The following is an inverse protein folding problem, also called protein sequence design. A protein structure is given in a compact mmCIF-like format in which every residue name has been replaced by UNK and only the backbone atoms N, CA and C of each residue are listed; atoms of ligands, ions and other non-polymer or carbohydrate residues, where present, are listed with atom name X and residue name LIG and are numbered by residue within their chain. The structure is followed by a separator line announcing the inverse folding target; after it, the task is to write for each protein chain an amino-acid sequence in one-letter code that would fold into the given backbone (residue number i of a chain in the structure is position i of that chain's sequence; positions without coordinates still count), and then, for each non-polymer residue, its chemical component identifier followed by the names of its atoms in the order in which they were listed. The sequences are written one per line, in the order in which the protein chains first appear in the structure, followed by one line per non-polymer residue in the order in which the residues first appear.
data_IF_305384978661
#
_entry.id   IF_305384978661
#
_cell.length_a   1.000
_cell.length_b   1.000
_cell.length_c   1.000
_cell.angle_alpha   90.00
_cell.angle_beta   90.00
_cell.angle_gamma   90.00
#
_symmetry.space_group_name_H-M   'P 1'
#
loop_
_entity.id
_entity.type
_entity.pdbx_description
1 polymer ?
#
# COMPACT_ATOMS: atom_id res chain seq x y z
N UNK A 1 -10.65 -4.24 6.75
CA UNK A 1 -10.54 -2.76 7.48
C UNK A 1 -9.28 -2.81 7.96
N UNK A 2 -8.90 -1.74 7.71
CA UNK A 2 -7.23 -1.65 8.02
C UNK A 2 -7.22 0.28 8.56
N UNK A 3 -6.83 0.49 10.06
CA UNK A 3 -6.21 1.65 9.93
C UNK A 3 -5.12 1.49 10.53
N UNK A 4 -4.24 2.64 10.08
CA UNK A 4 -3.17 3.11 10.19
C UNK A 4 -2.40 4.30 10.84
N UNK A 5 -2.20 5.05 11.63
CA UNK A 5 -1.93 6.41 12.19
C UNK A 5 -0.67 6.32 11.79
N UNK A 6 -0.09 7.64 10.75
CA UNK A 6 1.26 7.54 10.59
C UNK A 6 1.38 8.73 12.02
N UNK A 7 2.95 8.95 11.51
CA UNK A 7 3.46 9.95 11.83
C UNK A 7 2.70 11.56 11.71
N UNK A 8 2.72 12.86 12.33
CA UNK A 8 2.63 13.85 11.88
C UNK A 8 0.76 14.07 11.65
N UNK A 9 -0.07 13.38 12.45
CA UNK A 9 -1.57 13.36 12.03
C UNK A 9 -2.24 12.68 11.11
N UNK A 10 -1.13 11.76 10.42
CA UNK A 10 -1.48 11.45 8.84
C UNK A 10 -2.23 10.19 9.34
N UNK A 11 -3.24 9.61 8.84
CA UNK A 11 -3.77 8.75 8.87
C UNK A 11 -4.31 7.85 7.55
N UNK A 12 -3.81 6.60 7.89
CA UNK A 12 -4.29 5.66 6.20
C UNK A 12 -5.14 4.79 6.69
N UNK A 13 -6.27 4.65 5.85
CA UNK A 13 -7.87 4.09 5.85
C UNK A 13 -7.73 2.91 5.02
N UNK A 14 -7.98 1.27 5.15
CA UNK A 14 -8.19 1.37 3.53
C UNK A 14 -9.82 0.00 4.55
N UNK A 15 -10.24 0.05 3.37
CA UNK A 15 -11.06 -0.90 3.38
C UNK A 15 -11.68 -1.83 2.20
N UNK A 16 -12.17 -3.12 1.78
CA UNK A 16 -12.24 -3.67 0.69
C UNK A 16 -12.97 -5.07 1.34
N UNK A 17 -13.21 -5.36 0.03
CA UNK A 17 -14.02 -6.83 0.48
C UNK A 17 -13.71 -7.67 -1.20
N UNK A 18 -13.78 -8.78 -0.82
CA UNK A 18 -13.87 -9.76 -2.04
C UNK A 18 -14.94 -11.19 -2.32
N UNK A 19 -15.28 -11.66 -3.21
CA UNK A 19 -16.27 -12.51 -3.70
C UNK A 19 -16.12 -13.38 -4.74
N UNK A 20 -15.19 -14.56 -4.00
CA UNK A 20 -15.24 -15.72 -4.74
C UNK A 20 -16.55 -16.45 -5.77
N UNK A 21 -16.14 -16.28 -7.15
CA UNK A 21 -16.90 -16.96 -7.88
C UNK A 21 -17.00 -18.41 -8.58
N UNK A 22 -17.46 -19.49 -7.73
CA UNK A 22 -16.99 -20.80 -8.77
C UNK A 22 -16.89 -20.69 -10.20
N UNK A 23 -15.53 -21.24 -10.94
CA UNK A 23 -15.50 -21.36 -11.79
C UNK A 23 -15.18 -20.14 -12.82
N UNK A 24 -15.60 -18.93 -12.39
CA UNK A 24 -14.72 -17.81 -12.65
C UNK A 24 -13.66 -16.91 -12.28
N UNK A 25 -13.44 -17.00 -10.87
CA UNK A 25 -12.52 -16.48 -10.13
C UNK A 25 -12.65 -15.73 -8.91
N UNK A 26 -12.43 -14.72 -8.30
CA UNK A 26 -12.71 -13.73 -7.20
C UNK A 26 -12.23 -12.57 -8.12
N UNK A 27 -13.41 -11.69 -7.68
CA UNK A 27 -13.75 -10.37 -7.54
C UNK A 27 -13.19 -9.79 -6.64
N UNK A 28 -12.44 -8.81 -6.48
CA UNK A 28 -12.02 -7.95 -5.15
C UNK A 28 -12.62 -6.13 -5.57
N UNK A 29 -12.68 -5.77 -4.52
CA UNK A 29 -13.06 -4.55 -3.68
C UNK A 29 -12.41 -3.48 -3.36
N UNK A 30 -11.65 -2.29 -3.55
CA UNK A 30 -10.80 -1.90 -2.02
C UNK A 30 -11.10 0.09 -2.73
N UNK A 31 -10.92 0.44 -1.34
CA UNK A 31 -10.31 1.92 -1.31
C UNK A 31 -9.42 1.91 -0.52
N UNK A 32 -8.56 2.78 -0.48
CA UNK A 32 -7.53 3.39 0.34
C UNK A 32 -7.94 5.11 0.52
N UNK A 33 -7.54 5.14 1.59
CA UNK A 33 -7.90 6.77 1.94
C UNK A 33 -6.47 7.11 2.75
N UNK A 34 -5.58 8.57 2.08
CA UNK A 34 -4.65 8.85 3.10
C UNK A 34 -5.18 10.48 3.42
N UNK A 35 -5.33 10.78 4.81
CA UNK A 35 -5.54 11.94 5.38
C UNK A 35 -4.46 12.41 5.81
N UNK A 36 -3.41 13.90 5.35
CA UNK A 36 -2.69 14.04 5.86
C UNK A 36 -2.68 15.54 6.95
N UNK A 37 -4.31 15.36 7.51
CA UNK A 37 -4.61 16.26 8.28
C UNK A 37 -4.57 17.60 8.01
N UNK A 38 -4.90 18.51 9.17
CA UNK A 38 -5.30 19.94 8.96
C UNK A 38 -4.15 21.02 8.85
N UNK A 39 -3.68 21.66 8.01
CA UNK A 39 -2.54 22.38 7.82
C UNK A 39 -3.08 23.84 8.04
N UNK A 40 -2.06 24.52 8.34
CA UNK A 40 -2.65 26.34 8.19
C UNK A 40 -2.07 26.95 6.55
N UNK A 41 -2.85 27.68 6.80
CA UNK A 41 -2.76 28.38 5.21
C UNK A 41 -1.72 29.57 6.11
N UNK A 42 -0.58 29.83 5.37
CA UNK A 42 0.70 30.55 5.62
C UNK A 42 0.77 31.44 4.52
N UNK A 43 1.09 32.63 4.37
CA UNK A 43 1.58 33.95 3.34
C UNK A 43 3.11 34.48 4.17
N UNK A 44 3.07 35.23 2.97
CA UNK A 44 4.83 36.33 3.20
C UNK A 44 4.88 37.07 4.41
N UNK A 45 2.96 37.24 4.79
CA UNK A 45 2.73 38.55 5.39
C UNK A 45 1.96 37.75 6.72
N UNK A 46 1.66 36.53 6.85
CA UNK A 46 0.55 35.58 8.27
C UNK A 46 2.06 34.40 7.79
N UNK A 47 3.11 34.72 8.32
CA UNK A 47 4.10 33.02 8.62
C UNK A 47 3.80 32.18 9.68
N UNK A 48 2.67 32.79 10.48
CA UNK A 48 2.76 32.05 11.63
C UNK A 48 1.20 31.12 11.35
N UNK A 49 0.20 31.89 10.27
CA UNK A 49 -1.04 31.25 9.68
C UNK A 49 -1.86 32.52 9.73
N UNK A 50 -2.78 32.62 8.42
CA UNK A 50 -3.99 33.63 8.01
C UNK A 50 -4.89 33.27 9.14
N UNK A 51 -5.10 32.35 10.15
CA UNK A 51 -6.42 31.53 10.58
C UNK A 51 -7.42 31.02 9.90
N UNK A 52 -6.74 30.71 8.32
CA UNK A 52 -8.19 29.63 7.77
C UNK A 52 -7.00 28.13 7.53
N UNK A 53 -7.86 27.19 7.49
CA UNK A 53 -6.94 25.72 7.60
C UNK A 53 -7.15 24.97 6.15
N UNK A 54 -6.35 24.37 5.16
CA UNK A 54 -6.59 23.35 4.27
C UNK A 54 -6.40 21.71 5.08
N UNK A 55 -6.94 21.26 3.92
CA UNK A 55 -6.71 19.51 3.93
C UNK A 55 -5.71 19.01 2.58
N UNK A 56 -4.90 18.12 3.39
CA UNK A 56 -4.36 17.36 1.88
C UNK A 56 -4.83 15.83 2.27
N UNK A 57 -5.73 15.12 0.95
CA UNK A 57 -5.81 13.75 1.01
C UNK A 57 -5.72 12.81 -0.32
N UNK A 58 -5.55 11.98 -0.45
CA UNK A 58 -5.37 10.52 -1.64
C UNK A 58 -6.34 9.59 -1.48
N UNK A 59 -6.75 9.10 -2.53
CA UNK A 59 -7.77 7.76 -2.17
C UNK A 59 -7.15 7.45 -3.69
N UNK A 60 -7.73 6.36 -3.29
CA UNK A 60 -7.29 4.95 -4.30
C UNK A 60 -8.35 4.35 -4.71
N UNK A 61 -9.54 3.75 -5.54
CA UNK A 61 -10.26 2.62 -5.62
C UNK A 61 -10.19 2.09 -6.69
N UNK A 62 -10.12 0.77 -5.73
CA UNK A 62 -9.39 -0.28 -6.50
C UNK A 62 -10.56 -1.26 -6.78
N UNK A 63 -10.34 -1.97 -8.45
CA UNK A 63 -11.31 -3.54 -8.49
C UNK A 63 -10.14 -4.36 -9.44
N UNK A 64 -10.02 -5.67 -8.72
CA UNK A 64 -9.30 -6.81 -8.95
C UNK A 64 -9.95 -7.64 -9.06
N UNK A 65 -9.06 -8.58 -10.43
CA UNK A 65 -10.00 -10.04 -10.47
C UNK A 65 -8.69 -10.84 -10.32
N UNK A 66 -9.02 -12.73 -10.12
CA UNK A 66 -7.78 -12.96 -9.79
C UNK A 66 -8.17 -14.73 -10.32
N UNK A 67 -7.35 -14.98 -10.79
CA UNK A 67 -7.88 -16.80 -11.21
C UNK A 67 -6.98 -17.57 -10.72
N UNK A 68 -7.20 -18.63 -10.55
CA UNK A 68 -6.01 -20.23 -10.81
C UNK A 68 -6.57 -20.59 -12.44
N UNK A 69 -5.27 -20.33 -12.69
CA UNK A 69 -5.31 -20.88 -13.99
C UNK A 69 -4.98 -22.38 -14.29
N UNK A 70 -4.21 -23.08 -13.38
CA UNK A 70 -4.03 -24.23 -12.95
C UNK A 70 -3.45 -24.26 -11.73
N UNK A 71 -3.17 -25.52 -11.19
CA UNK A 71 -2.92 -25.98 -9.84
C UNK A 71 -1.83 -25.30 -9.21
N UNK A 72 -0.76 -24.69 -9.58
CA UNK A 72 0.06 -24.46 -9.92
C UNK A 72 0.34 -22.94 -10.30
N UNK A 73 -0.41 -22.05 -10.65
CA UNK A 73 -0.26 -21.11 -11.24
C UNK A 73 -1.73 -20.29 -11.11
N UNK A 74 -1.71 -19.23 -11.08
CA UNK A 74 -2.45 -18.14 -10.37
C UNK A 74 -2.12 -17.12 -11.27
N UNK A 75 -3.31 -16.34 -11.70
CA UNK A 75 -3.24 -14.45 -12.27
C UNK A 75 -3.99 -14.03 -11.92
N UNK A 76 -3.26 -12.52 -11.53
CA UNK A 76 -4.17 -11.24 -10.85
C UNK A 76 -4.05 -10.20 -11.80
N UNK A 77 -5.32 -9.55 -11.67
CA UNK A 77 -5.17 -7.84 -12.40
C UNK A 77 -6.05 -7.03 -11.55
N UNK A 78 -5.35 -5.97 -11.30
CA UNK A 78 -6.09 -5.22 -10.79
C UNK A 78 -6.14 -3.37 -11.62
N UNK A 79 -7.61 -2.63 -11.85
CA UNK A 79 -7.64 -1.33 -11.45
C UNK A 79 -7.79 -0.60 -10.62
N UNK A 80 -7.25 0.89 -11.25
CA UNK A 80 -6.87 1.47 -9.56
C UNK A 80 -7.57 3.22 -10.65
N UNK A 81 -8.37 3.88 -9.75
CA UNK A 81 -9.15 5.58 -9.75
C UNK A 81 -7.99 5.65 -8.69
N UNK A 82 -7.09 6.74 -9.25
CA UNK A 82 -6.74 7.41 -7.75
C UNK A 82 -6.64 8.99 -7.78
N UNK A 83 -6.54 9.85 -7.06
CA UNK A 83 -7.06 10.80 -6.86
C UNK A 83 -6.37 11.46 -5.31
N UNK A 84 -5.69 12.49 -5.78
CA UNK A 84 -5.06 13.08 -4.95
C UNK A 84 -5.57 14.59 -4.96
N UNK A 85 -6.05 15.38 -4.03
CA UNK A 85 -6.36 16.24 -3.39
C UNK A 85 -5.25 17.38 -2.07
N UNK A 86 -5.39 18.95 -2.60
CA UNK A 86 -4.12 19.81 -1.93
C UNK A 86 -5.12 21.22 -1.98
N UNK A 87 -6.02 21.07 -0.95
CA UNK A 87 -6.52 22.43 -0.85
C UNK A 87 -8.27 22.37 -1.85
N UNK A 88 -7.77 23.53 -3.18
CA UNK A 88 -8.52 23.76 -4.13
C UNK A 88 -8.18 23.26 -5.35
N UNK A 89 -6.88 22.43 -5.04
CA UNK A 89 -6.17 21.65 -6.25
C UNK A 89 -6.29 20.49 -6.24
N UNK A 90 -6.33 19.79 -7.35
CA UNK A 90 -6.62 17.88 -7.70
C UNK A 90 -5.82 17.53 -8.50
N UNK A 91 -5.37 16.02 -8.63
CA UNK A 91 -4.70 15.47 -9.44
C UNK A 91 -5.20 14.04 -9.80
N UNK A 92 -5.84 13.73 -10.62
CA UNK A 92 -6.03 12.08 -10.76
C UNK A 92 -5.27 11.28 -11.79
N UNK A 93 -5.47 10.14 -11.69
CA UNK A 93 -4.81 8.83 -12.44
C UNK A 93 -5.34 7.43 -12.60
N UNK A 94 -5.47 6.94 -13.75
CA UNK A 94 -5.67 5.35 -13.55
C UNK A 94 -4.21 4.31 -13.93
N UNK A 95 -4.50 3.26 -12.82
CA UNK A 95 -3.40 2.49 -13.06
C UNK A 95 -3.65 1.18 -13.21
N UNK A 96 -3.12 0.39 -13.56
CA UNK A 96 -3.75 -0.80 -13.88
C UNK A 96 -2.22 -2.03 -12.83
N UNK A 97 -2.30 -3.03 -12.12
CA UNK A 97 -1.64 -4.09 -11.79
C UNK A 97 -1.77 -5.16 -12.16
N UNK A 98 -0.88 -5.57 -12.44
CA UNK A 98 -0.18 -7.35 -12.82
C UNK A 98 0.04 -8.03 -11.89
N UNK A 99 -0.21 -9.11 -11.66
CA UNK A 99 0.28 -9.79 -10.82
C UNK A 99 0.41 -11.83 -10.70
N UNK A 100 1.37 -12.61 -10.82
CA UNK A 100 1.39 -13.87 -10.67
C UNK A 100 1.81 -14.84 -9.51
N UNK A 101 1.49 -15.79 -9.29
CA UNK A 101 1.67 -16.93 -8.43
C UNK A 101 2.43 -17.85 -8.88
N UNK A 102 3.34 -18.64 -8.33
CA UNK A 102 3.72 -20.17 -8.98
C UNK A 102 3.83 -20.63 -7.70
N UNK A 103 3.58 -22.03 -7.64
CA UNK A 103 2.95 -22.89 -6.65
C UNK A 103 4.03 -23.78 -6.59
N UNK A 104 5.25 -24.25 -6.46
CA UNK A 104 6.06 -25.92 -6.66
C UNK A 104 6.27 -26.43 -5.76
N UNK A 105 6.12 -27.73 -5.75
CA UNK A 105 6.81 -28.71 -4.73
C UNK A 105 8.39 -28.50 -4.40
N UNK A 106 9.21 -27.60 -4.55
CA UNK A 106 10.52 -27.91 -4.27
C UNK A 106 10.46 -27.07 -3.08
N UNK A 107 11.44 -27.84 -2.16
CA UNK A 107 11.42 -27.51 -0.71
C UNK A 107 10.10 -28.54 0.20
N UNK A 108 9.34 -28.82 -0.85
CA UNK A 108 8.02 -29.44 0.02
C UNK A 108 8.73 -30.88 1.23
N UNK A 109 7.91 -30.93 2.37
CA UNK A 109 8.52 -31.63 3.45
C UNK A 109 7.64 -32.70 2.99
N UNK A 110 6.38 -32.21 2.83
CA UNK A 110 5.10 -32.88 2.90
C UNK A 110 4.70 -33.19 1.59
N UNK A 111 5.40 -33.51 0.03
CA UNK A 111 5.13 -33.44 -0.54
C UNK A 111 3.99 -32.99 -1.51
N UNK A 112 3.51 -31.65 -0.77
CA UNK A 112 2.07 -31.45 -1.47
C UNK A 112 2.15 -29.69 -2.06
N UNK A 113 2.39 -29.51 -3.26
CA UNK A 113 2.64 -28.20 -3.71
C UNK A 113 1.89 -27.12 -2.84
N UNK A 114 1.30 -27.25 -1.54
CA UNK A 114 0.57 -25.70 -0.78
C UNK A 114 1.87 -25.37 -0.16
N UNK A 115 2.90 -26.86 0.51
CA UNK A 115 3.77 -26.29 1.04
C UNK A 115 5.51 -26.55 0.65
N UNK A 116 5.67 -26.32 -0.23
CA UNK A 116 6.77 -26.08 -1.37
C UNK A 116 6.74 -24.40 -1.19
N UNK A 117 8.09 -24.04 -2.15
CA UNK A 117 8.39 -22.27 -2.38
C UNK A 117 7.18 -21.94 -3.50
N UNK A 118 7.06 -20.87 -2.72
CA UNK A 118 6.22 -20.12 -3.99
C UNK A 118 6.79 -18.83 -4.23
N UNK A 119 6.58 -18.54 -5.04
CA UNK A 119 7.44 -17.75 -6.31
C UNK A 119 5.95 -16.62 -6.33
N UNK A 120 6.04 -15.22 -5.98
CA UNK A 120 5.53 -14.34 -6.62
C UNK A 120 5.74 -13.51 -7.34
N UNK A 121 5.49 -12.92 -8.21
CA UNK A 121 5.83 -11.92 -9.35
C UNK A 121 4.68 -10.43 -9.49
N UNK A 122 5.08 -9.35 -9.48
CA UNK A 122 4.05 -8.14 -9.48
C UNK A 122 4.61 -6.82 -10.23
N UNK A 123 3.78 -6.24 -10.88
CA UNK A 123 4.53 -4.98 -11.73
C UNK A 123 2.78 -3.91 -11.27
N UNK A 124 2.91 -2.76 -10.34
CA UNK A 124 2.17 -2.28 -9.53
C UNK A 124 2.36 -1.13 -10.27
N UNK A 125 0.66 0.13 -10.26
CA UNK A 125 0.82 1.11 -10.61
C UNK A 125 1.60 1.31 -11.95
N UNK A 126 1.05 0.62 -12.82
CA UNK A 126 1.27 1.11 -14.33
C UNK A 126 0.27 1.83 -14.90
N UNK A 127 0.59 3.26 -14.95
CA UNK A 127 -0.87 4.23 -15.51
C UNK A 127 0.05 5.17 -15.91
N UNK A 128 -1.78 6.01 -16.57
CA UNK A 128 -1.30 7.56 -16.17
C UNK A 128 -0.48 8.46 -15.68
N UNK A 129 -0.13 9.84 -16.25
CA UNK A 129 0.49 10.31 -15.55
C UNK A 129 -0.60 11.33 -14.86
N UNK A 130 0.10 12.10 -13.73
CA UNK A 130 -1.11 12.76 -12.82
C UNK A 130 -0.36 14.35 -13.00
N UNK A 131 -1.43 14.92 -12.70
CA UNK A 131 -1.12 16.83 -12.92
C UNK A 131 -2.00 17.63 -11.93
N UNK A 132 -1.80 18.29 -11.51
CA UNK A 132 -2.50 19.50 -10.42
C UNK A 132 -2.62 20.27 -11.18
N UNK A 133 -4.38 20.38 -11.11
CA UNK A 133 -5.17 21.73 -11.73
C UNK A 133 -5.99 22.72 -10.36
N UNK A 134 -6.59 23.55 -10.43
CA UNK A 134 -7.06 23.72 -9.88
C UNK A 134 -7.42 25.45 -9.33
N UNK A 135 -8.08 26.22 -8.54
CA UNK A 135 -8.06 27.80 -9.21
C UNK A 135 -6.49 28.32 -8.00
N UNK A 136 -6.02 27.18 -7.25
CA UNK A 136 -4.99 27.70 -6.51
C UNK A 136 -3.52 28.27 -7.78
N UNK A 137 -3.44 27.79 -9.04
CA UNK A 137 -2.63 27.86 -9.70
C UNK A 137 -2.74 28.74 -10.79
N UNK A 138 -3.88 29.66 -10.72
CA UNK A 138 -4.66 31.11 -11.16
C UNK A 138 -3.90 32.13 -10.37
N UNK A 139 -2.92 32.90 -10.89
CA UNK A 139 -2.56 34.10 -10.34
C UNK A 139 -2.94 35.46 -11.43
N UNK A 140 -3.55 36.74 -10.83
CA UNK A 140 -3.05 37.77 -11.97
C UNK A 140 -1.69 38.34 -12.13
N UNK A 141 -1.83 38.30 -13.76
CA UNK A 141 -0.37 38.68 -14.50
C UNK A 141 -0.81 40.00 -15.04
N UNK A 142 0.52 40.34 -14.87
CA UNK A 142 0.27 41.92 -15.88
C UNK A 142 0.67 41.61 -16.77
N UNK A 143 0.17 41.97 -18.23
CA UNK A 143 0.58 41.18 -19.59
C UNK A 143 1.27 42.59 -19.91
N UNK A 144 1.66 43.80 -19.71
CA UNK A 144 2.02 44.92 -20.05
C UNK A 144 2.61 45.53 -19.58
N UNK A 145 3.90 45.75 -18.94
CA UNK A 145 5.16 46.76 -18.02
C UNK A 145 4.77 48.10 -18.83
N UNK A 146 4.55 48.53 -19.86
CA UNK A 146 4.77 49.94 -20.14
C UNK A 146 3.63 50.69 -20.69
N UNK A 147 1.98 49.90 -20.32
CA UNK A 147 0.92 50.58 -20.49
C UNK A 147 0.22 50.73 -18.96
N UNK A 148 0.21 52.26 -18.82
CA UNK A 148 -0.91 52.23 -17.89
C UNK A 148 -2.00 51.98 -18.16
N UNK A 149 -3.09 50.96 -17.85
CA UNK A 149 -4.18 50.24 -18.26
C UNK A 149 -4.74 49.36 -17.18
N UNK A 150 -5.98 48.84 -17.53
CA UNK A 150 -6.28 47.90 -16.25
C UNK A 150 -6.18 46.57 -17.07
N UNK A 151 -5.07 46.53 -16.95
CA UNK A 151 -4.40 45.09 -18.01
C UNK A 151 -3.48 43.97 -16.54
N UNK A 152 -3.48 44.78 -15.37
CA UNK A 152 -3.02 43.94 -14.25
C UNK A 152 -3.73 43.34 -13.24
N UNK A 153 -4.64 42.54 -13.60
CA UNK A 153 -5.89 41.67 -13.34
C UNK A 153 -6.00 41.02 -14.50
N UNK A 154 -5.38 40.63 -15.45
CA UNK A 154 -5.40 39.14 -16.61
C UNK A 154 -4.92 38.11 -15.88
N UNK A 155 -6.26 37.30 -15.79
CA UNK A 155 -5.81 35.90 -15.00
C UNK A 155 -4.86 34.69 -15.49
N UNK A 156 -3.95 34.89 -15.16
CA UNK A 156 -2.11 33.64 -15.67
C UNK A 156 -2.53 32.55 -15.03
N UNK A 157 -2.32 31.45 -15.74
CA UNK A 157 -2.03 30.52 -15.35
C UNK A 157 -0.70 29.87 -14.72
N UNK A 158 -0.15 29.11 -13.55
CA UNK A 158 1.28 28.35 -13.23
C UNK A 158 0.82 26.96 -14.05
N UNK A 159 1.89 26.46 -15.07
CA UNK A 159 2.34 25.62 -15.33
C UNK A 159 2.73 24.49 -15.06
N UNK A 160 1.85 23.65 -14.07
CA UNK A 160 2.32 22.74 -13.21
C UNK A 160 2.72 21.00 -14.28
N UNK A 161 3.80 20.55 -13.39
CA UNK A 161 4.28 19.74 -14.37
C UNK A 161 3.72 18.24 -13.68
N UNK A 162 3.56 17.44 -14.63
CA UNK A 162 3.08 16.36 -14.65
C UNK A 162 3.94 15.00 -14.39
N UNK A 163 3.59 14.26 -13.41
CA UNK A 163 4.51 13.12 -12.87
C UNK A 163 4.03 12.05 -12.92
N UNK A 164 5.03 10.76 -13.03
CA UNK A 164 4.29 9.62 -12.95
C UNK A 164 4.19 9.09 -11.64
N UNK A 165 3.13 7.81 -11.42
CA UNK A 165 3.07 7.16 -10.75
C UNK A 165 3.92 6.22 -10.28
N UNK A 166 4.52 5.85 -8.84
CA UNK A 166 5.24 5.07 -8.33
C UNK A 166 5.70 3.49 -8.87
N UNK A 167 5.96 3.08 -10.68
CA UNK A 167 5.72 2.25 -10.98
C UNK A 167 6.66 1.20 -9.80
N UNK A 168 6.08 0.05 -9.28
CA UNK A 168 6.97 -0.62 -8.66
C UNK A 168 6.70 -2.38 -9.52
N UNK A 169 7.87 -2.94 -9.33
CA UNK A 169 8.34 -4.06 -9.84
C UNK A 169 8.53 -5.10 -8.44
N UNK A 170 7.60 -6.21 -7.83
CA UNK A 170 8.30 -6.97 -7.23
C UNK A 170 8.53 -8.71 -7.18
N UNK A 171 9.21 -8.80 -7.23
CA UNK A 171 9.68 -10.71 -6.79
C UNK A 171 9.69 -11.10 -5.16
N UNK A 172 9.11 -11.93 -5.37
CA UNK A 172 9.18 -12.92 -3.99
C UNK A 172 8.73 -14.17 -3.90
N UNK A 173 9.81 -14.71 -2.76
CA UNK A 173 9.57 -16.19 -2.42
C UNK A 173 9.26 -16.63 -1.11
N UNK A 174 8.44 -17.70 -0.74
CA UNK A 174 7.90 -18.07 0.19
C UNK A 174 8.26 -19.60 0.27
N UNK A 175 8.69 -20.06 1.32
CA UNK A 175 9.04 -21.49 1.78
C UNK A 175 8.41 -21.55 3.35
N UNK A 176 7.78 -22.74 3.63
CA UNK A 176 7.60 -23.56 4.81
C UNK A 176 7.83 -24.83 5.19
N UNK A 177 9.33 -24.58 5.97
CA UNK A 177 9.96 -25.44 6.47
C UNK A 177 9.51 -26.53 7.60
N UNK A 178 8.44 -25.68 8.08
CA UNK A 178 7.57 -26.64 9.12
C UNK A 178 6.75 -26.37 8.89
N UNK A 179 5.67 -27.47 8.39
CA UNK A 179 4.64 -27.52 7.78
C UNK A 179 3.60 -29.34 8.91
N UNK A 180 2.94 -28.99 10.00
CA UNK A 180 2.67 -29.93 10.32
C UNK A 180 0.99 -29.40 10.71
N UNK A 181 0.20 -30.42 11.20
CA UNK A 181 -1.45 -30.22 11.30
C UNK A 181 -1.16 -28.70 12.32
N UNK A 182 -0.38 -28.66 13.13
CA UNK A 182 -1.26 -27.50 14.23
C UNK A 182 -0.27 -26.70 13.85
N UNK A 183 0.79 -26.23 13.63
CA UNK A 183 2.47 -25.46 13.65
C UNK A 183 2.37 -25.16 11.99
N UNK A 184 3.00 -23.90 11.61
CA UNK A 184 3.58 -23.84 10.18
C UNK A 184 4.29 -22.54 10.40
N UNK A 185 5.36 -22.34 10.23
CA UNK A 185 6.57 -21.52 10.53
C UNK A 185 6.48 -21.47 8.29
N UNK A 186 6.84 -20.38 8.11
CA UNK A 186 6.76 -19.22 6.69
C UNK A 186 8.05 -18.08 6.70
N UNK A 187 8.96 -18.53 6.30
CA UNK A 187 10.05 -17.69 5.62
C UNK A 187 9.32 -17.26 4.07
N UNK A 188 10.01 -15.60 4.44
CA UNK A 188 9.39 -15.21 3.17
C UNK A 188 10.80 -13.86 2.89
N UNK A 189 11.13 -13.57 1.40
CA UNK A 189 11.95 -12.74 0.93
C UNK A 189 11.31 -11.99 -0.20
N UNK A 190 11.65 -10.76 -0.36
CA UNK A 190 11.15 -9.91 -1.28
C UNK A 190 11.91 -8.94 -1.88
N UNK A 191 12.46 -8.95 -2.94
CA UNK A 191 12.62 -7.82 -3.63
C UNK A 191 11.76 -6.86 -4.49
N UNK A 192 12.10 -5.37 -3.85
CA UNK A 192 11.04 -4.44 -4.84
C UNK A 192 12.48 -3.66 -5.92
N UNK A 193 11.90 -2.73 -6.99
CA UNK A 193 12.55 -2.01 -7.95
C UNK A 193 11.53 -0.97 -7.75
N UNK A 194 11.20 -0.22 -7.35
CA UNK A 194 10.27 1.53 -7.65
C UNK A 194 11.27 1.75 -8.67
N UNK A 195 10.27 2.59 -9.59
CA UNK A 195 11.38 3.78 -10.57
C UNK A 195 11.44 5.23 -10.25
N UNK A 196 11.13 5.33 -8.70
CA UNK A 196 10.89 7.05 -8.29
C UNK A 196 12.15 6.52 -6.63
N UNK A 197 12.40 5.28 -6.48
CA UNK A 197 13.31 5.04 -5.09
C UNK A 197 14.48 4.15 -5.25
N UNK A 198 15.13 4.17 -4.26
CA UNK A 198 16.41 3.09 -4.40
C UNK A 198 15.63 1.43 -4.02
N UNK A 199 16.19 -0.01 -4.65
CA UNK A 199 15.94 -1.28 -4.47
C UNK A 199 15.88 -1.41 -2.64
N UNK A 200 14.63 -2.22 -2.74
CA UNK A 200 14.98 -2.45 -0.86
C UNK A 200 14.83 -4.19 -1.60
N UNK A 201 15.06 -5.05 -0.27
CA UNK A 201 14.53 -6.25 0.47
C UNK A 201 14.07 -6.50 1.46
N UNK A 202 12.95 -7.15 1.50
CA UNK A 202 12.24 -7.28 3.09
C UNK A 202 12.93 -8.59 3.32
N UNK A 203 12.52 -9.41 3.89
CA UNK A 203 12.90 -10.62 4.94
C UNK A 203 11.91 -10.90 5.70
N UNK A 204 11.24 -11.95 5.93
CA UNK A 204 10.41 -11.85 7.20
C UNK A 204 10.30 -13.33 7.65
N UNK A 205 9.54 -13.80 8.42
CA UNK A 205 9.31 -14.84 9.80
C UNK A 205 7.60 -15.11 9.97
N UNK A 206 6.79 -15.61 9.74
CA UNK A 206 5.60 -16.30 9.98
C UNK A 206 5.32 -17.61 11.04
N UNK A 207 5.16 -17.59 12.25
CA UNK A 207 4.93 -18.67 12.79
C UNK A 207 2.88 -18.41 13.00
N UNK A 208 2.32 -19.71 12.54
CA UNK A 208 1.48 -20.06 12.77
C UNK A 208 0.71 -21.09 13.38
N UNK A 209 0.06 -21.23 14.50
CA UNK A 209 0.16 -21.98 15.51
C UNK A 209 -2.04 -22.27 15.25
N UNK A 210 -2.09 -23.54 14.83
CA UNK A 210 -3.59 -23.62 14.66
C UNK A 210 -4.17 -24.52 16.35
N UNK A 211 -5.40 -23.83 16.45
CA UNK A 211 -5.70 -24.05 17.70
C UNK A 211 -6.97 -25.29 18.08
N UNK A 212 -7.18 -26.30 18.24
CA UNK A 212 -8.55 -27.25 17.67
C UNK A 212 -9.40 -26.30 18.54
N UNK A 213 -10.64 -26.08 17.78
CA UNK A 213 -12.06 -25.56 18.87
C UNK A 213 -11.84 -23.67 18.51
N UNK A 214 -10.21 -23.32 18.66
CA UNK A 214 -10.56 -21.48 18.80
C UNK A 214 -10.47 -20.86 17.66
N UNK A 215 -9.36 -21.85 16.90
CA UNK A 215 -9.32 -20.67 15.99
C UNK A 215 -7.44 -20.76 15.74
N UNK A 216 -6.48 -20.16 15.28
CA UNK A 216 -5.73 -19.59 14.58
C UNK A 216 -5.08 -18.44 15.41
N UNK A 217 -3.37 -18.48 15.84
CA UNK A 217 -2.63 -17.67 16.22
C UNK A 217 -1.96 -17.25 15.30
N UNK A 218 -1.59 -16.30 15.33
CA UNK A 218 -0.12 -15.92 14.04
C UNK A 218 0.85 -15.19 14.85
N UNK A 219 2.57 -15.31 14.72
CA UNK A 219 2.94 -14.41 15.19
C UNK A 219 4.15 -14.27 14.21
N UNK A 220 4.49 -13.14 13.94
CA UNK A 220 5.57 -12.23 12.72
C UNK A 220 6.62 -11.66 12.96
N UNK A 221 7.45 -11.67 12.16
CA UNK A 221 9.05 -10.56 12.54
C UNK A 221 9.47 -10.47 11.12
N UNK A 222 10.10 -9.58 10.65
CA UNK A 222 10.62 -8.92 9.85
C UNK A 222 11.41 -7.93 9.92
N UNK A 223 12.38 -7.77 8.37
CA UNK A 223 13.57 -6.27 8.49
C UNK A 223 12.92 -6.18 6.73
N UNK A 224 13.12 -4.79 6.57
CA UNK A 224 13.36 -4.01 5.40
C UNK A 224 14.58 -3.45 5.44
N UNK A 225 15.12 -3.72 4.50
CA UNK A 225 16.86 -3.07 4.08
C UNK A 225 17.06 -3.11 2.89
N UNK A 226 17.64 -1.79 2.45
CA UNK A 226 18.01 -0.88 1.38
C UNK A 226 18.74 -2.06 0.69
N UNK A 227 18.93 -2.00 -1.18
CA UNK A 227 19.68 -3.19 -1.24
C UNK A 227 20.98 -2.51 -1.40
N UNK A 228 21.67 -1.53 -0.99
CA UNK A 228 22.78 -0.94 -0.93
C UNK A 228 22.94 -0.87 0.39
N UNK A 229 22.27 -1.11 1.39
CA UNK A 229 22.75 -0.86 2.79
C UNK A 229 22.48 -2.43 3.41
N UNK A 230 22.45 -3.18 2.38
CA UNK A 230 22.36 -4.69 3.17
C UNK A 230 24.19 -5.20 3.66
N UNK A 231 24.89 -4.70 3.62
CA UNK A 231 26.46 -4.94 4.35
C UNK A 231 26.76 -3.25 5.06
N UNK A 232 25.69 -2.41 4.93
CA UNK A 232 26.49 -1.42 5.88
C UNK A 232 25.68 -1.22 7.13
N UNK A 233 25.96 -1.03 7.96
CA UNK A 233 25.70 -0.56 9.60
C UNK A 233 24.61 -0.35 9.65
N UNK A 234 24.40 1.09 8.56
CA UNK A 234 23.56 2.14 8.82
C UNK A 234 21.62 1.81 8.13
N UNK A 235 21.30 0.81 8.82
CA UNK A 235 19.71 0.13 8.65
C UNK A 235 19.28 1.45 8.77
N UNK A 236 18.58 2.23 7.59
CA UNK A 236 17.61 3.28 7.58
C UNK A 236 15.79 2.63 7.85
N UNK A 237 15.97 1.61 7.82
CA UNK A 237 14.49 1.09 7.43
C UNK A 237 14.31 -0.15 8.77
N UNK A 238 13.32 -0.21 9.85
CA UNK A 238 13.63 -0.74 11.09
C UNK A 238 13.00 -2.00 11.39
N UNK A 239 13.02 -2.66 12.15
CA UNK A 239 12.63 -4.23 12.11
C UNK A 239 10.63 -3.95 12.02
N UNK A 240 10.24 -5.09 11.54
CA UNK A 240 8.32 -5.17 12.19
C UNK A 240 8.12 -6.44 13.01
N UNK A 241 7.11 -6.01 13.67
CA UNK A 241 6.66 -6.91 14.51
C UNK A 241 5.29 -6.75 14.42
N UNK A 242 4.51 -8.17 14.52
CA UNK A 242 3.07 -8.48 14.76
C UNK A 242 2.62 -9.29 14.82
N UNK A 243 1.41 -9.32 15.40
CA UNK A 243 0.18 -10.76 16.01
C UNK A 243 -0.33 -10.62 15.27
N UNK A 244 -1.51 -11.56 15.15
CA UNK A 244 -2.61 -12.53 14.47
C UNK A 244 -3.65 -12.96 15.16
N UNK A 245 -4.65 -12.96 15.51
CA UNK A 245 -5.81 -14.47 15.63
C UNK A 245 -6.70 -14.02 15.24
N UNK A 246 -7.17 -15.32 14.50
CA UNK A 246 -8.37 -15.73 13.56
C UNK A 246 -9.18 -16.94 14.49
N UNK A 247 -10.48 -16.01 14.50
CA UNK A 247 -11.33 -17.14 15.89
C UNK A 247 -12.32 -17.70 14.58
N UNK A 248 -12.46 -18.96 14.84
CA UNK A 248 -13.55 -19.56 13.93
C UNK A 248 -15.14 -19.42 14.70
N UNK A 249 -15.98 -19.10 14.23
CA UNK A 249 -17.63 -19.22 14.65
C UNK A 249 -18.11 -20.17 14.02
N UNK A 250 -19.61 -20.29 14.36
CA UNK A 250 -20.66 -20.73 13.81
C UNK A 250 -21.17 -20.73 12.84
N UNK A 251 -20.53 -22.10 11.84
CA UNK A 251 -20.95 -22.39 10.38
C UNK A 251 -19.42 -22.17 9.96
N UNK A 252 -18.96 -21.60 8.60
CA UNK A 252 -18.40 -21.19 8.17
C UNK A 252 -17.27 -19.50 8.33
N UNK A 253 -17.82 -18.96 9.23
CA UNK A 253 -17.38 -17.51 9.53
C UNK A 253 -16.31 -17.58 10.11
N UNK A 254 -15.31 -16.53 9.97
CA UNK A 254 -13.98 -16.09 10.96
C UNK A 254 -14.41 -14.94 11.41
N UNK A 255 -13.51 -14.18 11.99
CA UNK A 255 -12.69 -13.06 12.43
C UNK A 255 -11.62 -12.82 12.55
N UNK A 256 -11.28 -12.28 11.53
CA UNK A 256 -9.53 -12.06 12.01
C UNK A 256 -9.12 -10.79 12.74
N UNK A 257 -8.66 -9.88 13.84
CA UNK A 257 -7.82 -9.00 14.38
C UNK A 257 -6.04 -9.31 14.18
N UNK A 258 -5.64 -8.37 12.90
CA UNK A 258 -4.25 -8.54 13.48
C UNK A 258 -3.80 -7.04 13.81
N UNK A 259 -2.63 -7.21 14.73
CA UNK A 259 -1.52 -5.85 15.15
C UNK A 259 -0.11 -5.98 14.42
N UNK A 260 0.22 -4.66 14.43
CA UNK A 260 1.37 -4.85 13.40
C UNK A 260 2.40 -3.36 13.60
N UNK A 261 3.25 -3.55 14.30
CA UNK A 261 4.25 -2.48 14.15
C UNK A 261 5.31 -2.59 13.80
N UNK A 262 5.93 -1.29 13.01
CA UNK A 262 6.94 -1.07 12.03
C UNK A 262 7.84 0.54 12.45
N UNK A 263 9.11 -0.16 13.10
CA UNK A 263 10.20 1.13 13.24
C UNK A 263 10.56 2.15 11.64
N UNK A 264 10.28 3.54 12.17
CA UNK A 264 10.52 4.43 11.11
C UNK A 264 11.68 5.15 11.50
N UNK A 265 13.07 4.51 12.01
CA UNK A 265 14.35 5.23 12.56
C UNK A 265 13.73 6.39 13.34
N UNK A 266 14.16 7.98 12.73
CA UNK A 266 13.94 8.82 13.68
C UNK A 266 12.72 9.70 13.70
N UNK A 267 11.84 8.66 12.58
CA UNK A 267 10.58 9.44 12.61
C UNK A 267 9.70 8.90 13.58
N UNK A 268 10.20 7.27 14.37
CA UNK A 268 9.50 6.77 15.52
C UNK A 268 9.08 5.56 14.63
N UNK A 269 7.59 4.98 15.33
CA UNK A 269 7.47 3.97 15.10
C UNK A 269 5.47 3.91 14.48
N UNK A 270 5.01 3.16 13.76
CA UNK A 270 3.59 2.77 12.81
C UNK A 270 3.26 2.03 12.99
N UNK A 271 1.88 1.43 13.25
CA UNK A 271 0.84 0.74 14.27
C UNK A 271 0.49 0.57 12.81
N UNK A 272 -0.36 -0.76 12.98
CA UNK A 272 -1.13 -1.05 12.01
C UNK A 272 -2.22 -1.98 12.50
N UNK A 273 -3.65 -1.73 12.18
CA UNK A 273 -4.87 -2.20 13.24
C UNK A 273 -5.55 -3.00 11.85
N UNK A 274 -5.56 -4.12 11.98
CA UNK A 274 -6.67 -5.21 10.70
C UNK A 274 -7.74 -5.76 11.57
N UNK A 275 -8.70 -5.61 10.74
CA UNK A 275 -10.10 -6.56 11.22
C UNK A 275 -10.44 -6.79 10.24
N UNK A 276 -10.70 -7.99 9.87
CA UNK A 276 -11.01 -8.97 9.01
C UNK A 276 -12.87 -10.02 8.96
N UNK A 277 -13.33 -10.01 8.37
CA UNK A 277 -14.51 -11.34 8.30
C UNK A 277 -14.54 -12.07 7.21
N UNK A 278 -14.68 -13.55 7.41
CA UNK A 278 -15.15 -14.50 6.13
C UNK A 278 -16.27 -15.04 6.48
N UNK A 279 -17.21 -15.11 5.26
CA UNK A 279 -18.48 -15.99 5.99
C UNK A 279 -18.78 -16.94 4.24
#
# INVERSE_FOLDING_TARGET
FVIQPWFVDINMLFTGGAFAMPGIGVIGFGITNLDYGEMDVTTLEYQDGTGEQFRATDMAATLTFSRNIVSWFSFGSSMKYIKSNIWHSSASAFAVDLGVLVNTKFFSFTGRDEDGMNIGMSISNYGTRMKYDGIDVYQPIDISEFEEGNYGDVAGQFRTSEWELPLIFRIGVTLKPISTKFTTLTLAADALHPNNNAESVNIGAELNNKIPGFGEISLRGGMKSGMDDLFVDDTKFGVTAGAGVKIHLFGNRTITVDYAYRTMGVLGGVQAYTVGFTF
#
